data_IF_071871609200
#
_entry.id   IF_071871609200
#
_cell.length_a   1.000
_cell.length_b   1.000
_cell.length_c   1.000
_cell.angle_alpha   90.00
_cell.angle_beta   90.00
_cell.angle_gamma   90.00
#
_symmetry.space_group_name_H-M   'P 1'
#
loop_
_entity.id
_entity.type
_entity.pdbx_description
1 polymer ?
#
# COMPACT_ATOMS: atom_id res chain seq x y z
N UNK A 1 49.45 -40.48 49.35
CA UNK A 1 49.57 -39.30 48.25
C UNK A 1 48.46 -39.04 46.87
N UNK A 2 48.00 -40.25 46.81
CA UNK A 2 46.77 -40.12 45.81
C UNK A 2 45.53 -39.31 46.05
N UNK A 3 45.15 -39.25 47.50
CA UNK A 3 43.77 -38.33 47.65
C UNK A 3 44.18 -36.87 47.80
N UNK A 4 45.62 -36.31 48.13
CA UNK A 4 45.67 -35.12 47.95
C UNK A 4 45.52 -34.04 46.42
N UNK A 5 46.01 -35.00 45.64
CA UNK A 5 45.80 -34.91 44.10
C UNK A 5 44.07 -34.95 43.31
N UNK A 6 43.84 -35.27 43.90
CA UNK A 6 42.43 -35.53 43.05
C UNK A 6 41.53 -34.47 43.88
N UNK A 7 41.59 -34.00 45.15
CA UNK A 7 41.06 -32.36 45.59
C UNK A 7 41.58 -31.03 44.79
N UNK A 8 43.06 -31.27 44.09
CA UNK A 8 43.42 -30.48 43.83
C UNK A 8 43.27 -30.12 42.27
N UNK A 9 42.77 -31.29 41.53
CA UNK A 9 42.52 -31.47 40.86
C UNK A 9 40.92 -31.09 40.44
N UNK A 10 40.39 -31.48 41.46
CA UNK A 10 38.75 -30.76 41.86
C UNK A 10 38.64 -29.51 41.76
N UNK A 11 39.61 -29.00 42.48
CA UNK A 11 39.74 -27.30 42.96
C UNK A 11 39.58 -26.27 41.61
N UNK A 12 40.80 -26.89 40.77
CA UNK A 12 40.98 -26.90 39.32
C UNK A 12 40.11 -26.62 38.45
N UNK A 13 39.19 -28.06 38.62
CA UNK A 13 37.96 -28.09 37.99
C UNK A 13 37.11 -27.03 37.71
N UNK A 14 36.70 -26.52 39.16
CA UNK A 14 35.67 -25.68 39.87
C UNK A 14 36.46 -24.18 39.78
N UNK A 15 37.15 -23.73 39.50
CA UNK A 15 37.55 -22.45 38.82
C UNK A 15 37.79 -22.32 37.26
N UNK A 16 37.95 -23.42 37.17
CA UNK A 16 38.10 -23.06 35.36
C UNK A 16 36.70 -23.25 35.07
N UNK A 17 35.79 -23.76 35.78
CA UNK A 17 34.18 -23.51 35.65
C UNK A 17 33.86 -22.49 35.79
N UNK A 18 33.50 -21.87 36.60
CA UNK A 18 33.47 -20.55 37.17
C UNK A 18 34.12 -19.58 36.31
N UNK A 19 34.92 -19.75 35.70
CA UNK A 19 35.54 -18.64 34.86
C UNK A 19 35.03 -18.71 33.02
N UNK A 20 34.70 -20.08 33.16
CA UNK A 20 33.86 -20.30 31.87
C UNK A 20 32.74 -19.49 31.74
N UNK A 21 31.94 -19.55 32.73
CA UNK A 21 30.59 -19.20 33.30
C UNK A 21 30.81 -17.24 33.21
N UNK A 22 31.24 -16.76 33.94
CA UNK A 22 31.70 -15.73 33.75
C UNK A 22 32.23 -15.38 32.16
N UNK A 23 33.31 -15.89 31.39
CA UNK A 23 33.67 -15.14 29.88
C UNK A 23 32.22 -15.70 29.10
N UNK A 24 31.69 -16.70 29.48
CA UNK A 24 30.21 -16.69 28.57
C UNK A 24 28.97 -16.02 28.93
N UNK A 25 28.71 -15.44 30.05
CA UNK A 25 27.99 -14.07 30.95
C UNK A 25 28.40 -12.18 30.33
N UNK A 26 29.84 -12.68 30.27
CA UNK A 26 30.11 -11.45 29.35
C UNK A 26 29.72 -11.68 28.12
N UNK A 27 30.50 -12.40 26.96
CA UNK A 27 29.96 -12.40 26.01
C UNK A 27 28.37 -12.07 25.60
N UNK A 28 27.59 -12.69 26.45
CA UNK A 28 26.17 -12.74 26.27
C UNK A 28 25.83 -10.92 26.48
N UNK A 29 26.30 -10.68 27.45
CA UNK A 29 26.15 -9.18 27.75
C UNK A 29 26.64 -8.33 26.86
N UNK A 30 28.11 -8.31 26.40
CA UNK A 30 28.40 -7.94 24.95
C UNK A 30 27.95 -7.64 23.72
N UNK A 31 27.29 -8.66 23.36
CA UNK A 31 26.35 -9.40 21.94
C UNK A 31 25.12 -8.01 22.41
N UNK A 32 24.45 -8.41 23.84
CA UNK A 32 23.13 -7.49 23.87
C UNK A 32 23.21 -6.37 23.59
N UNK A 33 24.47 -5.70 24.45
CA UNK A 33 24.59 -4.46 24.49
C UNK A 33 24.94 -3.54 23.11
N UNK A 34 25.70 -4.78 22.17
CA UNK A 34 25.70 -4.19 20.53
C UNK A 34 24.39 -4.03 20.06
N UNK A 35 23.60 -4.65 20.23
CA UNK A 35 22.12 -5.16 19.69
C UNK A 35 21.20 -3.64 20.33
N UNK A 36 21.55 -3.69 21.26
CA UNK A 36 20.48 -2.03 21.90
C UNK A 36 21.49 -1.01 21.52
N UNK A 37 22.57 -0.77 21.57
CA UNK A 37 23.34 0.33 21.03
C UNK A 37 22.69 0.61 19.25
N UNK A 38 22.88 -0.98 18.56
CA UNK A 38 22.39 -1.09 16.95
C UNK A 38 20.85 -0.30 16.59
N UNK A 39 20.30 -0.68 17.48
CA UNK A 39 18.96 -0.32 17.40
C UNK A 39 18.61 1.01 17.79
N UNK A 40 18.66 1.58 18.89
CA UNK A 40 19.44 2.32 19.38
C UNK A 40 20.28 4.10 18.52
N UNK A 41 21.11 3.75 18.19
CA UNK A 41 21.19 4.57 16.81
C UNK A 41 20.26 4.73 15.47
N UNK A 42 19.59 2.94 15.06
CA UNK A 42 18.40 3.06 13.70
C UNK A 42 17.34 4.33 14.32
N UNK A 43 17.27 3.97 15.51
CA UNK A 43 16.14 5.17 15.78
C UNK A 43 16.15 6.60 16.03
N UNK A 44 17.31 6.73 16.61
CA UNK A 44 17.73 8.11 16.82
C UNK A 44 17.95 8.35 14.96
N UNK A 45 18.63 8.09 13.91
CA UNK A 45 18.42 8.26 12.59
C UNK A 45 17.16 8.18 11.78
N UNK A 46 16.24 7.34 12.19
CA UNK A 46 15.55 7.14 11.37
C UNK A 46 14.32 9.11 12.19
N UNK A 47 15.07 9.07 13.43
CA UNK A 47 14.10 11.03 14.02
C UNK A 47 14.18 11.29 13.49
N UNK A 48 15.73 11.50 13.18
CA UNK A 48 16.27 12.49 12.40
C UNK A 48 15.94 12.48 11.26
N UNK A 49 15.57 11.91 10.67
CA UNK A 49 15.43 11.71 8.92
C UNK A 49 14.18 12.31 9.04
N UNK A 50 13.18 11.81 9.83
CA UNK A 50 11.33 12.44 10.14
C UNK A 50 11.68 13.69 10.25
N UNK A 51 12.80 14.24 11.16
CA UNK A 51 12.43 15.45 11.39
C UNK A 51 13.00 16.41 10.20
N UNK A 52 13.86 16.19 9.15
CA UNK A 52 14.29 16.71 8.02
C UNK A 52 13.00 16.32 7.09
N UNK A 53 12.15 15.33 6.66
CA UNK A 53 11.69 15.36 6.09
C UNK A 53 10.25 16.54 6.27
N UNK A 54 9.60 16.34 7.40
CA UNK A 54 8.78 17.77 8.10
C UNK A 54 9.22 18.80 7.69
N UNK A 55 10.92 19.36 7.74
CA UNK A 55 10.69 20.50 7.80
C UNK A 55 11.13 20.66 6.06
N UNK A 56 11.47 20.08 5.59
CA UNK A 56 11.40 19.93 4.36
C UNK A 56 9.56 19.93 3.57
N UNK A 57 8.94 19.43 4.09
CA UNK A 57 7.48 19.12 3.73
C UNK A 57 7.23 20.59 3.87
N UNK A 58 7.01 20.96 5.06
CA UNK A 58 6.59 22.86 5.33
C UNK A 58 7.31 23.67 4.58
N UNK A 59 8.74 23.67 4.04
CA UNK A 59 9.25 24.42 3.19
C UNK A 59 8.67 24.40 1.85
N UNK A 60 8.36 23.34 1.60
CA UNK A 60 7.37 23.08 0.43
C UNK A 60 6.32 23.48 0.26
N UNK A 61 5.44 23.30 1.19
CA UNK A 61 4.31 24.23 1.20
C UNK A 61 4.33 25.53 1.36
N UNK A 62 5.04 26.11 2.48
CA UNK A 62 5.27 28.14 2.37
C UNK A 62 5.82 28.26 0.80
N UNK A 63 6.44 27.28 -0.12
CA UNK A 63 6.62 27.98 -1.17
C UNK A 63 5.68 27.96 -2.11
N UNK A 64 5.40 26.53 -2.33
CA UNK A 64 3.97 26.16 -3.17
C UNK A 64 2.84 27.25 -2.62
N UNK A 65 2.58 27.87 -1.38
CA UNK A 65 1.29 28.65 -0.90
C UNK A 65 2.03 30.14 -2.20
N UNK A 66 3.52 30.47 -1.30
CA UNK A 66 4.01 31.94 -2.05
C UNK A 66 3.89 31.84 -3.70
N UNK A 67 3.87 30.19 -4.32
CA UNK A 67 3.86 30.45 -5.59
C UNK A 67 2.61 30.99 -5.68
N UNK A 68 1.37 29.91 -5.23
CA UNK A 68 -0.28 30.23 -5.21
C UNK A 68 -0.31 31.63 -5.32
N UNK A 69 -0.07 32.57 -4.11
CA UNK A 69 -0.03 33.89 -4.06
C UNK A 69 0.43 34.64 -5.50
N UNK A 70 1.53 34.36 -5.49
CA UNK A 70 2.36 35.04 -6.72
C UNK A 70 1.72 35.06 -8.41
N UNK A 71 1.37 33.48 -8.28
CA UNK A 71 0.64 33.13 -9.08
C UNK A 71 -0.97 33.30 -9.71
N UNK A 72 -1.60 33.87 -8.60
CA UNK A 72 -3.16 33.78 -8.55
C UNK A 72 -3.41 35.59 -9.31
N UNK A 73 -2.41 36.32 -9.63
CA UNK A 73 -2.18 37.71 -10.22
C UNK A 73 -2.66 37.74 -12.17
N UNK A 74 -2.37 36.64 -12.63
CA UNK A 74 -2.47 36.28 -14.05
C UNK A 74 -3.02 34.86 -14.45
N UNK A 75 -3.30 34.12 -13.27
CA UNK A 75 -4.07 32.76 -14.48
C UNK A 75 -5.92 32.78 -14.59
N UNK A 76 -5.94 32.64 -15.39
CA UNK A 76 -7.83 32.81 -15.96
C UNK A 76 -7.83 31.60 -14.75
N UNK A 77 -9.14 32.01 -13.47
CA UNK A 77 -9.75 30.71 -12.71
C UNK A 77 -10.34 29.77 -13.61
N UNK A 78 -9.98 29.61 -14.96
CA UNK A 78 -11.25 28.35 -15.42
C UNK A 78 -9.80 27.54 -16.04
N UNK A 79 -8.34 27.87 -16.32
CA UNK A 79 -6.98 27.44 -16.32
C UNK A 79 -6.86 26.60 -14.81
N UNK A 80 -6.96 27.29 -13.78
CA UNK A 80 -6.35 27.25 -12.65
C UNK A 80 -7.30 25.87 -12.09
N UNK A 81 -8.47 25.73 -12.05
CA UNK A 81 -9.74 24.88 -11.76
C UNK A 81 -9.30 23.39 -12.77
N UNK A 82 -9.23 23.80 -13.99
CA UNK A 82 -8.47 22.87 -15.41
C UNK A 82 -7.42 21.80 -14.43
N UNK A 83 -6.58 22.74 -14.18
CA UNK A 83 -4.92 22.17 -13.31
C UNK A 83 -5.45 21.58 -12.00
N UNK A 84 -6.17 22.09 -11.20
CA UNK A 84 -6.28 21.31 -10.09
C UNK A 84 -7.29 20.40 -10.33
N UNK A 85 -8.44 20.48 -11.09
CA UNK A 85 -9.23 18.90 -11.74
C UNK A 85 -7.93 17.66 -12.46
N UNK A 86 -7.35 18.04 -12.80
CA UNK A 86 -5.86 17.09 -13.39
C UNK A 86 -5.46 16.18 -12.37
N UNK A 87 -4.73 17.00 -11.54
CA UNK A 87 -3.89 17.42 -10.61
C UNK A 87 -4.59 16.16 -9.16
N UNK A 88 -6.55 16.00 -9.45
CA UNK A 88 -6.79 15.12 -8.59
C UNK A 88 -7.24 15.95 -7.34
N UNK A 89 -6.91 17.08 -7.00
CA UNK A 89 -7.07 18.16 -5.99
C UNK A 89 -8.38 18.35 -5.99
N UNK A 90 -9.60 18.19 -6.78
CA UNK A 90 -10.82 18.47 -6.51
C UNK A 90 -11.74 17.11 -6.48
N UNK A 91 -13.14 16.85 -5.82
CA UNK A 91 -13.68 15.78 -6.23
C UNK A 91 -14.91 16.51 -7.52
N UNK A 92 -14.84 14.94 -8.36
CA UNK A 92 -15.36 14.89 -9.81
C UNK A 92 -16.53 14.59 -9.20
N UNK A 93 -17.28 14.99 -10.10
CA UNK A 93 -19.29 14.31 -10.63
C UNK A 93 -19.24 14.56 -12.00
N UNK A 94 -19.86 13.02 -12.55
CA UNK A 94 -20.09 13.17 -13.60
C UNK A 94 -20.83 11.47 -13.94
N UNK A 95 -21.40 11.53 -15.48
CA UNK A 95 -21.79 9.83 -15.76
C UNK A 95 -20.73 9.18 -15.53
N UNK A 96 -20.55 7.71 -15.08
CA UNK A 96 -20.09 6.98 -15.45
C UNK A 96 -20.38 5.02 -15.23
N UNK A 97 -19.28 4.45 -14.33
CA UNK A 97 -19.92 3.28 -14.14
C UNK A 97 -19.13 3.16 -12.55
N UNK A 98 -19.77 2.27 -11.79
CA UNK A 98 -19.45 1.89 -10.57
C UNK A 98 -19.54 -0.02 -10.92
N UNK A 99 -18.28 -0.39 -10.49
CA UNK A 99 -17.32 -1.65 -10.90
C UNK A 99 -17.60 -2.18 -9.36
N UNK A 100 -18.26 -3.13 -8.71
CA UNK A 100 -18.10 -3.49 -7.51
C UNK A 100 -17.73 -5.36 -7.18
N UNK A 101 -16.38 -5.71 -6.98
CA UNK A 101 -15.73 -6.96 -6.92
C UNK A 101 -15.70 -7.13 -5.48
N UNK A 102 -15.99 -8.87 -6.03
CA UNK A 102 -16.34 -9.47 -4.09
C UNK A 102 -15.32 -11.14 -4.67
N UNK A 103 -14.70 -11.52 -3.43
CA UNK A 103 -13.95 -12.69 -3.91
C UNK A 103 -14.98 -13.86 -4.23
N UNK A 104 -14.78 -15.12 -4.87
CA UNK A 104 -14.98 -16.54 -5.19
C UNK A 104 -16.22 -16.79 -3.72
N UNK A 105 -17.41 -16.82 -4.12
CA UNK A 105 -17.88 -17.66 -2.45
C UNK A 105 -18.11 -19.52 -3.27
N UNK A 106 -17.22 -19.89 -4.31
CA UNK A 106 -17.09 -20.95 -4.87
C UNK A 106 -15.68 -21.25 -3.97
N UNK A 107 -15.86 -22.41 -3.34
CA UNK A 107 -14.49 -22.94 -2.80
C UNK A 107 -13.61 -23.61 -3.93
N UNK A 108 -12.29 -23.56 -3.93
CA UNK A 108 -11.52 -24.25 -4.70
C UNK A 108 -11.59 -25.60 -4.92
N UNK A 109 -11.27 -26.10 -6.23
CA UNK A 109 -11.53 -27.61 -6.26
C UNK A 109 -10.42 -28.00 -6.06
N UNK A 110 -10.07 -29.68 -5.73
CA UNK A 110 -9.23 -30.35 -5.40
C UNK A 110 -8.17 -29.72 -6.48
N UNK A 111 -6.90 -29.77 -5.82
CA UNK A 111 -5.54 -29.53 -6.64
C UNK A 111 -5.81 -28.11 -7.97
N UNK A 112 -6.75 -27.52 -7.42
CA UNK A 112 -6.78 -25.90 -8.09
C UNK A 112 -6.19 -24.72 -6.97
N UNK A 113 -5.63 -24.17 -7.24
CA UNK A 113 -4.23 -22.83 -6.42
C UNK A 113 -6.15 -21.84 -5.77
N UNK A 114 -6.12 -22.12 -4.20
CA UNK A 114 -7.08 -21.46 -3.67
C UNK A 114 -7.06 -19.62 -4.13
N UNK A 115 -5.68 -19.01 -4.99
CA UNK A 115 -5.06 -18.03 -4.69
C UNK A 115 -6.24 -17.37 -5.98
N UNK A 116 -6.56 -18.28 -6.79
CA UNK A 116 -7.17 -17.96 -8.65
C UNK A 116 -8.71 -17.22 -7.71
N UNK A 117 -9.44 -18.00 -6.51
CA UNK A 117 -10.16 -17.11 -5.88
C UNK A 117 -10.67 -16.30 -5.69
N UNK A 118 -9.72 -15.46 -5.18
CA UNK A 118 -9.74 -14.01 -4.02
C UNK A 118 -8.76 -13.32 -5.35
N UNK A 119 -9.62 -11.74 -4.99
CA UNK A 119 -9.05 -10.74 -6.07
C UNK A 119 -7.65 -10.15 -5.51
N UNK A 120 -6.77 -10.21 -6.27
CA UNK A 120 -5.15 -9.55 -5.81
C UNK A 120 -5.55 -7.79 -6.56
N UNK A 121 -4.16 -7.24 -6.33
CA UNK A 121 -3.77 -6.44 -6.90
C UNK A 121 -4.01 -6.14 -8.30
N UNK A 122 -3.14 -7.26 -9.22
CA UNK A 122 -2.96 -7.22 -10.57
C UNK A 122 -4.53 -7.11 -11.41
N UNK A 123 -5.48 -8.08 -10.33
CA UNK A 123 -6.96 -7.84 -11.14
C UNK A 123 -7.36 -6.29 -10.99
N UNK A 124 -7.42 -5.53 -9.81
CA UNK A 124 -7.59 -4.50 -9.65
C UNK A 124 -6.85 -3.11 -10.65
N UNK A 125 -5.51 -3.87 -10.92
CA UNK A 125 -4.64 -2.85 -11.91
C UNK A 125 -5.65 -3.22 -13.31
N UNK A 126 -5.89 -4.10 -13.54
CA UNK A 126 -6.03 -4.54 -14.81
C UNK A 126 -7.91 -3.83 -15.25
N UNK A 127 -8.57 -3.68 -13.98
CA UNK A 127 -9.61 -3.22 -14.50
C UNK A 127 -9.31 -1.65 -14.78
N UNK A 128 -8.59 -1.09 -13.83
CA UNK A 128 -8.35 0.36 -13.99
C UNK A 128 -7.68 0.57 -14.84
N UNK A 129 -6.69 -0.01 -15.87
CA UNK A 129 -6.50 0.26 -16.83
C UNK A 129 -7.50 -0.20 -18.21
N UNK A 130 -8.04 -1.02 -18.15
CA UNK A 130 -9.12 -1.04 -19.10
C UNK A 130 -10.03 0.64 -18.72
N UNK A 131 -10.66 0.80 -17.44
CA UNK A 131 -11.16 1.98 -17.46
C UNK A 131 -10.13 3.15 -18.18
N UNK A 132 -8.89 3.12 -17.82
CA UNK A 132 -8.10 4.32 -18.63
C UNK A 132 -8.10 3.92 -19.98
N UNK A 133 -7.54 3.13 -20.35
CA UNK A 133 -7.99 2.59 -22.03
C UNK A 133 -9.24 3.34 -22.86
N UNK A 134 -10.67 3.32 -22.06
CA UNK A 134 -11.68 3.54 -22.28
C UNK A 134 -11.83 4.79 -22.40
N UNK A 135 -10.90 5.53 -22.08
CA UNK A 135 -11.37 7.14 -21.74
C UNK A 135 -11.98 7.69 -20.29
N UNK A 136 -11.57 7.14 -19.34
CA UNK A 136 -11.70 7.24 -17.76
C UNK A 136 -11.10 8.71 -17.50
N UNK A 137 -12.33 10.21 -17.24
CA UNK A 137 -11.65 10.64 -16.88
C UNK A 137 -11.43 11.27 -15.35
N UNK A 138 -11.70 10.19 -14.59
CA UNK A 138 -11.27 10.48 -13.09
C UNK A 138 -11.73 8.89 -12.87
N UNK A 139 -10.86 8.23 -11.45
CA UNK A 139 -11.32 6.91 -11.18
C UNK A 139 -10.98 7.38 -9.65
N UNK A 140 -11.67 5.93 -8.79
CA UNK A 140 -11.47 5.80 -7.55
C UNK A 140 -11.47 4.88 -7.46
N UNK A 141 -11.13 3.97 -6.18
CA UNK A 141 -10.90 2.81 -5.96
C UNK A 141 -11.07 2.62 -4.30
N UNK A 142 -12.45 2.20 -3.81
CA UNK A 142 -12.39 1.95 -2.76
C UNK A 142 -12.78 3.89 -2.17
N UNK A 143 -13.27 4.51 -2.46
CA UNK A 143 -13.32 6.23 -2.13
C UNK A 143 -11.40 6.49 -1.90
N UNK A 144 -10.36 5.64 -2.55
CA UNK A 144 -9.72 6.56 -2.73
C UNK A 144 -9.32 7.10 -4.24
N UNK A 145 -8.68 8.26 -4.36
CA UNK A 145 -8.46 8.77 -5.64
C UNK A 145 -7.22 7.86 -6.55
N UNK A 146 -7.28 7.47 -7.35
CA UNK A 146 -6.65 6.79 -8.49
C UNK A 146 -5.85 8.17 -9.43
N UNK A 147 -4.59 8.44 -9.25
CA UNK A 147 -3.62 9.13 -10.00
C UNK A 147 -2.81 8.33 -10.52
N UNK A 148 -1.55 8.90 -11.10
CA UNK A 148 -0.33 8.06 -12.08
C UNK A 148 0.06 7.73 -10.55
N UNK A 149 0.46 8.13 -9.62
CA UNK A 149 1.31 8.24 -8.85
C UNK A 149 0.43 7.27 -7.26
N UNK A 150 -0.41 6.93 -7.72
CA UNK A 150 -1.06 5.61 -7.02
C UNK A 150 -0.99 4.69 -6.51
N UNK A 151 -0.26 4.13 -5.69
CA UNK A 151 -0.17 2.67 -5.09
C UNK A 151 -1.14 2.10 -5.25
N UNK A 152 -1.33 0.68 -5.83
CA UNK A 152 -2.24 -0.37 -5.66
C UNK A 152 -1.56 -1.53 -5.43
N UNK A 153 -1.54 -2.36 -4.23
CA UNK A 153 -0.39 -3.81 -4.06
C UNK A 153 -1.30 -4.39 -3.25
N UNK A 154 -0.79 -6.02 -3.01
CA UNK A 154 -1.30 -6.60 -1.75
C UNK A 154 -0.72 -6.48 -1.20
N UNK A 155 -1.65 -6.56 0.19
CA UNK A 155 -0.90 -6.52 1.52
C UNK A 155 -1.63 -7.54 2.74
N UNK A 156 -0.90 -9.20 2.17
CA UNK A 156 -1.51 -10.28 3.10
C UNK A 156 -2.82 -10.58 2.21
N UNK A 157 -3.98 -10.86 3.58
CA UNK A 157 -5.16 -10.78 2.97
C UNK A 157 -5.60 -9.55 2.40
N UNK A 158 -5.56 -8.52 2.15
CA UNK A 158 -6.04 -7.16 1.87
C UNK A 158 -5.07 -6.19 0.61
N UNK A 159 -5.88 -5.62 0.29
CA UNK A 159 -5.13 -4.56 -0.91
C UNK A 159 -4.90 -3.47 -0.46
N UNK A 160 -3.74 -2.46 -0.76
CA UNK A 160 -2.88 -1.34 -0.11
C UNK A 160 -3.80 -0.51 -1.18
N UNK A 161 -4.21 0.46 -0.87
CA UNK A 161 -4.52 1.86 -1.84
C UNK A 161 -4.11 3.33 -1.40
N UNK A 162 -2.84 3.86 -1.76
CA UNK A 162 -2.24 5.10 -1.56
C UNK A 162 -2.23 4.95 0.08
N UNK A 163 -1.56 3.77 0.53
CA UNK A 163 -1.44 3.29 1.82
C UNK A 163 -2.68 3.22 2.87
N UNK A 164 -3.70 2.70 2.86
CA UNK A 164 -4.61 2.70 3.26
C UNK A 164 -5.34 1.20 2.48
N UNK A 165 -5.78 0.36 3.59
CA UNK A 165 -6.01 -1.28 3.16
C UNK A 165 -7.08 -1.45 3.35
N UNK A 166 -7.35 -2.08 2.51
CA UNK A 166 -9.01 -2.51 2.10
C UNK A 166 -9.39 -4.33 1.87
N UNK A 167 -10.44 -4.65 2.00
CA UNK A 167 -10.63 -5.95 2.36
C UNK A 167 -12.15 -5.54 0.92
N UNK A 168 -12.43 -7.18 0.31
CA UNK A 168 -13.41 -6.93 -0.64
C UNK A 168 -14.56 -7.17 0.79
N UNK A 169 -16.02 -6.31 0.05
CA UNK A 169 -15.88 -6.03 -1.56
C UNK A 169 -14.99 -4.82 -1.85
N UNK A 170 -14.17 -4.44 -3.27
CA UNK A 170 -13.93 -3.55 -3.66
C UNK A 170 -14.74 -2.93 -4.92
N UNK A 171 -14.94 -1.19 -4.56
CA UNK A 171 -15.67 -1.02 -5.21
C UNK A 171 -14.81 0.40 -6.00
N UNK A 172 -14.70 0.16 -7.59
CA UNK A 172 -14.04 1.43 -8.29
C UNK A 172 -15.16 2.06 -9.00
N UNK A 173 -15.16 3.07 -9.00
CA UNK A 173 -15.70 4.04 -9.65
C UNK A 173 -15.22 5.24 -10.65
N UNK A 174 -15.66 5.06 -11.67
CA UNK A 174 -15.29 5.66 -12.93
C UNK A 174 -16.02 6.55 -13.94
N UNK A 175 -15.48 7.97 -14.05
CA UNK A 175 -16.51 9.09 -14.66
C UNK A 175 -15.71 9.02 -16.28
N UNK A 176 -16.82 8.97 -16.86
CA UNK A 176 -16.58 8.69 -18.40
C UNK A 176 -17.93 8.75 -19.14
N UNK A 177 -17.78 8.21 -20.39
CA UNK A 177 -19.08 8.07 -21.25
C UNK A 177 -19.23 6.52 -20.43
N UNK A 178 -20.75 6.23 -19.72
CA UNK A 178 -21.03 5.17 -19.43
C UNK A 178 -21.03 3.87 -20.20
N UNK A 179 -21.81 3.91 -21.41
CA UNK A 179 -21.66 2.64 -22.72
C UNK A 179 -19.77 2.64 -23.10
N UNK A 180 -19.19 3.51 -23.09
CA UNK A 180 -18.08 2.72 -23.17
C UNK A 180 -17.06 2.41 -22.34
N UNK A 181 -17.01 2.54 -20.91
CA UNK A 181 -16.69 2.13 -19.96
C UNK A 181 -17.05 1.22 -19.89
N UNK A 182 -18.00 0.33 -19.75
CA UNK A 182 -18.91 -0.60 -19.36
C UNK A 182 -18.27 -2.00 -20.77
N UNK A 183 -18.48 -1.18 -22.28
CA UNK A 183 -18.31 -2.06 -23.28
C UNK A 183 -16.56 -2.64 -22.65
N UNK A 184 -15.59 -1.94 -22.52
CA UNK A 184 -14.42 -1.92 -22.02
C UNK A 184 -13.94 -3.30 -21.37
N UNK A 185 -14.79 -3.04 -20.32
CA UNK A 185 -14.54 -3.91 -19.18
C UNK A 185 -15.28 -5.39 -19.50
N UNK A 186 -16.27 -5.31 -20.37
CA UNK A 186 -17.04 -6.39 -20.86
C UNK A 186 -16.33 -7.20 -22.27
N UNK A 187 -15.00 -6.61 -22.76
CA UNK A 187 -14.54 -7.45 -23.79
C UNK A 187 -14.39 -8.91 -23.72
N UNK A 188 -14.78 -9.65 -24.68
CA UNK A 188 -14.42 -10.84 -24.73
C UNK A 188 -13.14 -11.14 -24.53
N UNK A 189 -12.67 -12.14 -23.78
CA UNK A 189 -11.48 -12.66 -23.34
C UNK A 189 -10.83 -11.53 -22.32
N UNK A 190 -11.70 -10.59 -22.05
CA UNK A 190 -11.21 -9.24 -21.08
C UNK A 190 -11.20 -9.78 -19.60
N UNK A 191 -11.04 -8.84 -18.96
CA UNK A 191 -10.82 -8.89 -17.17
C UNK A 191 -11.98 -9.41 -16.44
N UNK A 192 -12.97 -8.88 -16.87
CA UNK A 192 -14.50 -8.96 -16.09
C UNK A 192 -14.52 -10.80 -16.71
N UNK A 193 -14.32 -11.37 -17.47
CA UNK A 193 -14.65 -12.72 -17.90
C UNK A 193 -13.85 -13.79 -17.11
N UNK A 194 -12.31 -13.41 -17.39
CA UNK A 194 -11.31 -13.59 -16.36
C UNK A 194 -11.13 -13.87 -14.88
N UNK A 195 -12.57 -12.90 -14.19
CA UNK A 195 -12.44 -12.86 -12.87
C UNK A 195 -13.56 -13.72 -12.94
N UNK A 196 -14.89 -13.89 -13.90
CA UNK A 196 -15.68 -14.47 -13.68
C UNK A 196 -15.79 -16.04 -13.17
N UNK A 197 -14.67 -16.81 -14.35
CA UNK A 197 -14.08 -18.09 -15.10
C UNK A 197 -14.05 -18.52 -13.48
N UNK A 198 -13.21 -17.72 -12.74
CA UNK A 198 -12.81 -18.11 -11.43
C UNK A 198 -13.60 -18.09 -10.03
N UNK A 199 -15.16 -17.84 -10.48
CA UNK A 199 -15.90 -17.45 -9.63
C UNK A 199 -16.52 -16.10 -8.77
N UNK A 200 -15.13 -15.47 -8.86
CA UNK A 200 -15.13 -13.83 -8.52
C UNK A 200 -16.26 -13.10 -9.34
N UNK A 201 -17.03 -12.25 -8.00
CA UNK A 201 -18.44 -11.74 -8.77
C UNK A 201 -17.79 -10.59 -8.88
N UNK A 202 -18.09 -10.20 -9.90
CA UNK A 202 -18.03 -8.38 -11.02
C UNK A 202 -19.33 -8.34 -11.19
N UNK A 203 -19.65 -6.83 -10.70
CA UNK A 203 -20.96 -6.04 -11.05
C UNK A 203 -20.26 -4.80 -11.79
N UNK A 204 -21.04 -4.76 -13.02
CA UNK A 204 -20.26 -3.57 -13.81
C UNK A 204 -22.00 -2.64 -13.84
N UNK A 205 -21.87 -1.42 -13.21
CA UNK A 205 -23.23 -0.24 -13.27
C UNK A 205 -22.98 0.68 -13.83
N UNK A 206 -23.88 0.70 -15.05
CA UNK A 206 -24.16 2.44 -15.16
C UNK A 206 -24.99 3.53 -14.42
N UNK A 207 -23.78 4.33 -14.37
CA UNK A 207 -24.50 5.24 -13.54
C UNK A 207 -24.66 7.38 -14.14
N UNK A 208 -25.59 7.78 -13.81
CA UNK A 208 -25.92 8.89 -14.66
C UNK A 208 -24.80 9.88 -13.64
N UNK A 209 -24.52 9.60 -12.63
CA UNK A 209 -23.65 10.31 -11.69
C UNK A 209 -23.49 9.66 -10.53
N UNK A 210 -21.75 9.44 -10.70
CA UNK A 210 -20.96 9.12 -10.49
C UNK A 210 -19.90 10.10 -9.41
N UNK A 211 -19.69 9.82 -7.97
CA UNK A 211 -18.75 10.96 -7.67
C UNK A 211 -17.41 10.23 -7.49
N UNK A 212 -16.43 10.54 -7.48
CA UNK A 212 -15.16 10.48 -7.41
C UNK A 212 -14.56 11.85 -6.45
N UNK A 213 -14.01 11.29 -5.19
CA UNK A 213 -13.14 11.91 -4.78
C UNK A 213 -12.13 12.79 -4.93
N UNK A 214 -11.39 13.82 -4.19
CA UNK A 214 -10.09 14.43 -4.26
C UNK A 214 -9.13 13.54 -3.71
N UNK A 215 -7.77 13.52 -4.32
CA UNK A 215 -6.62 12.71 -3.39
C UNK A 215 -6.44 13.30 -2.33
N UNK A 216 -6.34 12.30 -1.42
CA UNK A 216 -6.05 13.17 0.20
C UNK A 216 -4.11 12.80 0.14
#
# INVERSE_FOLDING_TARGET
MAYKDKKEKFFMFLVFLVLGIMVSTQFRSAEMQRSHNINQQRAEDLVEKLKTSEKEKTALQERVKKLEETGAGNSDPKETFAMKMRAGEVTMQGPGVEVTLDDSKVPAKQGEDPNLYIIHDDDLLRILNELRAAGAEAISLNDQRILDISEVRCAGPTVSVNNTRFSPPYVVRAIGDPKRLESALRLRGGVVETLKFWGITVDVIKKDQVTVPAFE
#
